data_IF_656110079543
#
_entry.id   IF_656110079543
#
_cell.length_a   1.000
_cell.length_b   1.000
_cell.length_c   1.000
_cell.angle_alpha   90.00
_cell.angle_beta   90.00
_cell.angle_gamma   90.00
#
_symmetry.space_group_name_H-M   'P 1'
#
loop_
_entity.id
_entity.type
_entity.pdbx_description
1 polymer ?
#
# COMPACT_ATOMS: atom_id res chain seq x y z
N UNK A 1 -46.78 -27.17 10.37
CA UNK A 1 -46.38 -27.84 11.39
C UNK A 1 -44.91 -27.13 12.17
N UNK A 2 -45.42 -26.34 12.85
CA UNK A 2 -44.34 -25.65 13.41
C UNK A 2 -42.95 -26.07 14.53
N UNK A 3 -41.94 -25.88 14.58
CA UNK A 3 -41.06 -25.62 15.62
C UNK A 3 -39.43 -24.83 15.39
N UNK A 4 -39.94 -23.47 15.95
CA UNK A 4 -38.58 -22.87 16.13
C UNK A 4 -38.14 -22.89 17.28
N UNK A 5 -36.43 -22.60 17.81
CA UNK A 5 -35.87 -22.40 18.59
C UNK A 5 -34.90 -21.70 18.10
N UNK A 6 -34.86 -20.13 18.80
CA UNK A 6 -33.73 -18.71 18.41
C UNK A 6 -32.09 -18.97 18.89
N UNK A 7 -31.67 -18.80 18.55
CA UNK A 7 -30.66 -17.84 18.98
C UNK A 7 -29.88 -16.84 18.97
N UNK A 8 -30.72 -15.37 19.98
CA UNK A 8 -30.18 -13.98 20.02
C UNK A 8 -28.18 -14.43 19.99
N UNK A 9 -28.18 -14.11 19.04
CA UNK A 9 -26.75 -13.51 19.26
C UNK A 9 -26.87 -11.76 19.01
N UNK A 10 -26.49 -10.92 20.60
CA UNK A 10 -26.21 -9.88 20.65
C UNK A 10 -25.81 -8.72 18.70
N UNK A 11 -25.79 -7.55 18.80
CA UNK A 11 -25.52 -6.94 18.07
C UNK A 11 -23.75 -7.14 17.68
N UNK A 12 -23.33 -8.20 16.74
CA UNK A 12 -21.56 -8.43 16.95
C UNK A 12 -21.30 -6.67 17.43
N UNK A 13 -20.44 -6.33 18.80
CA UNK A 13 -20.00 -5.12 18.83
C UNK A 13 -18.98 -5.57 17.78
N UNK A 14 -18.60 -4.30 17.05
CA UNK A 14 -17.50 -4.26 15.70
C UNK A 14 -16.72 -3.50 16.46
N UNK A 15 -15.97 -4.11 17.17
CA UNK A 15 -15.03 -3.72 17.98
C UNK A 15 -13.72 -3.90 17.53
N UNK A 16 -13.56 -4.89 16.08
CA UNK A 16 -12.21 -5.05 16.24
C UNK A 16 -11.16 -3.70 16.30
N UNK A 17 -10.26 -3.84 17.27
CA UNK A 17 -9.14 -2.85 17.27
C UNK A 17 -8.56 -2.97 15.85
N UNK A 18 -8.53 -1.59 15.31
CA UNK A 18 -7.02 -1.12 13.84
C UNK A 18 -5.89 -2.35 13.96
N UNK A 19 -6.42 -3.13 13.35
CA UNK A 19 -4.96 -4.03 13.35
C UNK A 19 -4.23 -3.52 12.13
N UNK A 20 -2.97 -3.93 12.50
CA UNK A 20 -2.09 -3.20 11.40
C UNK A 20 -2.41 -3.83 9.64
N UNK A 21 -2.98 -4.62 10.02
CA UNK A 21 -3.24 -5.78 8.33
C UNK A 21 -4.17 -4.50 7.65
N UNK A 22 -4.80 -4.00 8.32
CA UNK A 22 -6.14 -2.78 7.68
C UNK A 22 -5.48 -1.62 7.17
N UNK A 23 -4.32 -1.20 7.74
CA UNK A 23 -3.24 0.40 7.49
C UNK A 23 -2.61 -0.68 6.73
N UNK A 24 -2.19 -1.75 6.20
CA UNK A 24 -0.93 -2.39 5.17
C UNK A 24 -2.47 -2.75 3.92
N UNK A 25 -3.04 -3.16 3.69
CA UNK A 25 -4.18 -3.31 2.61
C UNK A 25 -4.58 -1.84 2.33
N UNK A 26 -4.87 -0.89 3.61
CA UNK A 26 -5.50 0.34 2.67
C UNK A 26 -3.99 1.22 1.79
N UNK A 27 -3.05 1.16 2.28
CA UNK A 27 -1.70 1.83 1.82
C UNK A 27 -1.94 0.87 0.64
N UNK A 28 -1.50 -0.27 0.16
CA UNK A 28 -1.75 -0.64 -1.16
C UNK A 28 -2.61 -0.33 -2.34
N UNK A 29 -3.75 -0.15 -1.59
CA UNK A 29 -5.09 0.33 -2.18
C UNK A 29 -4.95 1.97 -2.81
N UNK A 30 -4.33 2.65 -1.83
CA UNK A 30 -3.84 4.10 -1.73
C UNK A 30 -2.78 4.36 -3.07
N UNK A 31 -2.09 3.42 -2.83
CA UNK A 31 -0.62 3.29 -4.07
C UNK A 31 -0.82 2.83 -5.13
N UNK A 32 -1.62 1.92 -4.82
CA UNK A 32 -2.20 1.64 -6.49
C UNK A 32 -3.54 2.27 -7.57
N UNK A 33 -3.88 3.13 -6.41
CA UNK A 33 -4.83 4.52 -7.20
C UNK A 33 -3.74 5.14 -8.36
N UNK A 34 -2.40 5.64 -8.07
CA UNK A 34 -1.48 6.42 -8.41
C UNK A 34 -1.58 5.82 -9.78
N UNK A 35 -1.60 4.06 -10.19
CA UNK A 35 -1.96 3.73 -11.17
C UNK A 35 -3.15 3.25 -12.26
N UNK A 36 -4.42 3.45 -11.99
CA UNK A 36 -5.30 3.10 -12.08
C UNK A 36 -5.63 3.26 -13.94
N UNK A 37 -4.31 4.04 -14.23
CA UNK A 37 -4.54 4.07 -15.62
C UNK A 37 -4.25 2.32 -16.68
N UNK A 38 -3.32 2.06 -15.59
CA UNK A 38 -2.25 0.87 -16.21
C UNK A 38 -3.11 -0.59 -15.64
N UNK A 39 -4.06 -0.28 -14.45
CA UNK A 39 -4.46 -1.46 -13.53
C UNK A 39 -5.85 -0.92 -13.57
N UNK A 40 -6.71 -2.24 -13.48
CA UNK A 40 -8.27 -2.15 -13.48
C UNK A 40 -7.95 -2.91 -12.13
N UNK A 41 -8.47 -2.15 -10.61
CA UNK A 41 -8.68 -2.25 -9.37
C UNK A 41 -10.20 -2.89 -9.35
N UNK A 42 -10.17 -4.33 -9.14
CA UNK A 42 -11.70 -5.03 -9.20
C UNK A 42 -11.78 -5.12 -7.39
N UNK A 43 -11.42 -5.68 -6.63
CA UNK A 43 -11.63 -5.40 -5.03
C UNK A 43 -10.27 -5.58 -4.01
N UNK A 44 -10.69 -4.80 -2.75
CA UNK A 44 -9.87 -4.95 -1.90
C UNK A 44 -10.12 -5.66 -1.14
N UNK A 45 -9.63 -6.75 -0.48
CA UNK A 45 -9.92 -7.48 0.95
C UNK A 45 -8.94 -7.41 2.01
N UNK A 46 -10.07 -6.79 3.24
CA UNK A 46 -9.06 -6.75 4.34
C UNK A 46 -9.81 -8.27 5.10
N UNK A 47 -8.36 -9.09 5.09
CA UNK A 47 -8.40 -10.25 6.11
C UNK A 47 -6.93 -10.24 6.74
N UNK A 48 -7.57 -11.06 7.79
CA UNK A 48 -6.06 -11.36 8.60
C UNK A 48 -7.34 -12.13 9.84
N UNK A 49 -7.40 -13.19 9.82
CA UNK A 49 -8.11 -14.33 10.83
C UNK A 49 -6.93 -14.68 11.28
N UNK A 50 -6.10 -14.43 12.38
CA UNK A 50 -5.01 -15.38 12.79
C UNK A 50 -6.09 -16.25 14.33
N UNK A 51 -5.94 -17.86 14.51
CA UNK A 51 -4.67 -18.30 14.55
C UNK A 51 -4.35 -19.44 13.67
N UNK A 52 -3.51 -19.61 13.47
CA UNK A 52 -2.87 -20.86 12.59
C UNK A 52 -2.50 -20.93 11.13
N UNK A 53 -2.88 -19.73 10.41
CA UNK A 53 -2.85 -19.72 9.37
C UNK A 53 -3.36 -17.85 8.93
N UNK A 54 -1.90 -17.20 8.43
CA UNK A 54 -2.27 -15.77 8.13
C UNK A 54 -2.76 -16.23 6.58
N UNK A 55 -4.34 -15.77 6.66
CA UNK A 55 -4.56 -15.04 5.04
C UNK A 55 -4.60 -13.55 5.21
N UNK A 56 -3.44 -13.23 4.21
CA UNK A 56 -3.22 -11.79 3.61
C UNK A 56 -4.99 -11.38 3.07
N UNK A 57 -5.18 -9.68 3.50
CA UNK A 57 -5.99 -9.13 2.88
C UNK A 57 -4.95 -9.00 1.62
N UNK A 58 -6.04 -8.79 0.90
CA UNK A 58 -4.81 -8.38 -0.86
C UNK A 58 -6.17 -7.33 -1.95
N UNK A 59 -5.36 -7.33 -2.54
CA UNK A 59 -5.85 -6.43 -3.69
C UNK A 59 -5.93 -7.11 -5.13
N UNK A 60 -7.54 -7.02 -5.32
CA UNK A 60 -7.50 -7.88 -6.96
C UNK A 60 -7.38 -6.58 -8.10
N UNK A 61 -6.27 -6.95 -8.72
CA UNK A 61 -5.66 -6.58 -10.35
C UNK A 61 -6.13 -6.94 -10.96
N UNK A 62 -6.50 -6.36 -12.46
CA UNK A 62 -6.57 -6.73 -13.78
C UNK A 62 -5.76 -6.04 -14.53
N UNK A 63 -4.36 -6.33 -14.97
CA UNK A 63 -3.84 -5.47 -16.02
C UNK A 63 -4.16 -5.19 -16.93
N UNK A 64 -4.18 -4.16 -17.34
CA UNK A 64 -4.18 -3.61 -19.22
C UNK A 64 -3.84 -4.30 -20.09
N UNK A 65 -4.06 -5.63 -20.89
CA UNK A 65 -3.33 -6.43 -21.46
C UNK A 65 -2.94 -5.99 -23.00
N UNK A 66 -3.13 -4.12 -22.94
CA UNK A 66 -2.86 -3.53 -24.15
C UNK A 66 -1.53 -2.50 -23.62
N UNK A 67 -0.91 -2.34 -22.75
CA UNK A 67 -0.06 -1.89 -22.46
C UNK A 67 1.02 -3.19 -22.40
N UNK A 68 2.59 -2.33 -23.10
CA UNK A 68 3.92 -3.43 -23.36
C UNK A 68 5.00 -3.76 -21.82
N UNK A 69 5.16 -4.91 -21.82
CA UNK A 69 6.09 -4.84 -20.26
C UNK A 69 7.19 -3.73 -20.56
N UNK A 70 6.67 -2.83 -20.00
CA UNK A 70 7.33 -1.46 -19.31
C UNK A 70 8.23 -2.03 -18.17
N UNK A 71 9.32 -1.37 -17.84
CA UNK A 71 10.34 -1.52 -16.42
C UNK A 71 9.06 -0.30 -15.50
N UNK A 72 8.51 0.42 -15.88
CA UNK A 72 7.04 0.98 -15.15
C UNK A 72 6.84 0.15 -14.32
N UNK A 73 6.00 -1.28 -14.91
CA UNK A 73 4.72 -2.02 -14.71
C UNK A 73 5.61 -2.63 -13.53
N UNK A 74 6.80 -2.96 -13.80
CA UNK A 74 7.40 -3.34 -12.34
C UNK A 74 7.81 -2.42 -11.48
N UNK A 75 7.70 -1.40 -11.37
CA UNK A 75 8.38 -0.39 -10.65
C UNK A 75 6.37 0.28 -9.65
N UNK A 76 5.64 -0.03 -10.14
CA UNK A 76 3.93 0.43 -9.91
C UNK A 76 4.11 -1.18 -9.08
N UNK A 77 4.17 -2.04 -9.34
CA UNK A 77 4.00 -3.15 -8.64
C UNK A 77 4.74 -3.47 -7.37
N UNK A 78 5.96 -2.99 -7.75
CA UNK A 78 6.86 -2.85 -6.06
C UNK A 78 6.56 -1.62 -5.24
N UNK A 79 6.01 -0.48 -5.65
CA UNK A 79 5.81 0.42 -4.89
C UNK A 79 4.47 -0.06 -4.43
N UNK A 80 3.12 -0.42 -5.14
CA UNK A 80 2.33 -1.30 -3.86
C UNK A 80 2.61 -2.06 -3.35
N UNK A 81 3.67 -3.17 -3.47
CA UNK A 81 3.90 -4.55 -2.82
C UNK A 81 4.71 -3.65 -1.31
N UNK A 82 5.52 -2.60 -1.69
CA UNK A 82 6.43 -1.85 0.06
C UNK A 82 5.35 -1.20 0.52
N UNK A 83 4.32 -0.64 -0.27
CA UNK A 83 3.46 0.13 0.67
C UNK A 83 2.80 -0.63 1.97
N UNK A 84 2.92 -1.90 2.17
CA UNK A 84 1.87 -2.34 3.00
C UNK A 84 3.17 -1.90 3.78
N UNK A 85 4.30 -2.60 3.40
CA UNK A 85 5.16 -3.05 4.87
C UNK A 85 5.39 -1.03 5.34
N UNK A 86 5.58 -0.32 4.45
CA UNK A 86 5.48 0.98 4.96
C UNK A 86 4.44 1.77 5.97
N UNK A 87 3.57 1.55 5.61
CA UNK A 87 2.49 1.56 6.12
C UNK A 87 2.78 0.98 7.30
N UNK A 88 2.71 -0.25 7.79
CA UNK A 88 2.65 -0.27 9.02
C UNK A 88 3.71 -0.32 9.82
N UNK A 89 4.79 -0.14 9.31
CA UNK A 89 5.97 0.78 9.92
C UNK A 89 5.65 2.21 10.39
N UNK A 90 4.90 2.41 9.74
CA UNK A 90 4.28 4.17 10.13
C UNK A 90 3.19 3.35 11.61
N UNK A 91 2.73 2.96 11.18
CA UNK A 91 1.39 2.33 12.31
C UNK A 91 1.74 1.69 13.91
N UNK A 92 3.20 1.17 13.48
CA UNK A 92 3.69 0.46 14.83
C UNK A 92 4.58 1.78 15.43
N UNK A 93 5.04 2.61 14.83
CA UNK A 93 6.24 3.99 15.41
C UNK A 93 5.66 5.07 15.29
N UNK A 94 4.90 5.64 14.67
CA UNK A 94 4.28 6.63 14.42
C UNK A 94 4.71 7.45 13.01
N UNK A 95 4.25 8.27 12.63
CA UNK A 95 4.27 9.21 11.41
C UNK A 95 5.34 10.00 11.41
N UNK A 96 5.83 10.52 12.99
CA UNK A 96 6.79 11.65 13.45
C UNK A 96 8.34 11.20 13.10
N UNK A 97 8.43 9.54 14.03
CA UNK A 97 9.15 9.02 14.01
C UNK A 97 10.01 8.49 12.49
N UNK A 98 8.83 7.97 11.88
CA UNK A 98 9.85 7.51 10.68
C UNK A 98 9.83 8.67 9.80
N UNK A 99 9.17 9.90 9.87
CA UNK A 99 10.06 10.97 8.84
C UNK A 99 11.13 11.33 9.55
N UNK A 100 11.49 11.88 10.95
CA UNK A 100 12.98 11.84 11.40
C UNK A 100 14.30 10.98 10.79
N UNK A 101 13.39 9.44 10.75
CA UNK A 101 14.25 8.57 10.55
C UNK A 101 14.19 7.98 9.21
N UNK A 102 13.39 8.20 8.26
CA UNK A 102 13.55 7.72 7.01
C UNK A 102 15.15 7.66 6.11
N UNK A 103 15.91 8.91 6.72
CA UNK A 103 17.12 9.02 5.65
C UNK A 103 17.73 8.11 6.15
N UNK A 104 17.80 7.45 7.31
CA UNK A 104 18.89 6.22 7.78
C UNK A 104 18.30 4.94 7.83
N UNK A 105 16.98 4.94 6.86
CA UNK A 105 16.62 3.31 6.64
C UNK A 105 17.38 2.97 5.95
N UNK A 106 18.30 3.11 4.73
CA UNK A 106 19.40 2.35 4.09
C UNK A 106 20.50 1.71 4.99
N UNK A 107 20.17 2.28 6.39
CA UNK A 107 21.24 1.34 7.10
C UNK A 107 20.62 0.84 8.64
N UNK A 108 19.36 0.93 7.98
CA UNK A 108 18.38 0.47 9.78
C UNK A 108 17.41 -0.59 9.24
N UNK A 109 17.42 -1.94 9.00
CA UNK A 109 15.89 -2.65 8.76
C UNK A 109 15.51 -2.75 9.38
N UNK A 110 16.09 -2.50 11.02
CA UNK A 110 14.83 -2.84 12.16
C UNK A 110 13.30 -2.15 12.07
N UNK A 111 13.33 -0.98 11.41
CA UNK A 111 11.98 0.15 10.78
C UNK A 111 11.45 -1.06 10.20
N UNK A 112 11.65 -1.42 9.08
CA UNK A 112 11.38 -2.65 8.25
C UNK A 112 10.51 -4.00 8.65
N UNK A 113 10.58 -4.20 9.87
CA UNK A 113 10.50 -5.53 10.15
C UNK A 113 9.44 -5.73 11.01
N UNK A 114 8.57 -6.08 9.79
CA UNK A 114 6.82 -6.57 10.52
C UNK A 114 6.68 -7.67 10.38
N UNK A 115 6.01 -8.57 11.52
CA UNK A 115 5.83 -9.96 11.45
C UNK A 115 4.85 -10.19 10.60
N UNK A 116 4.74 -11.16 9.77
CA UNK A 116 4.10 -11.41 8.77
C UNK A 116 4.07 -11.29 7.37
N UNK A 117 5.05 -10.05 6.64
CA UNK A 117 5.10 -9.33 5.96
C UNK A 117 6.49 -10.05 5.25
N UNK A 118 6.81 -11.15 5.32
CA UNK A 118 7.50 -11.45 4.44
C UNK A 118 7.38 -11.85 3.35
N UNK A 119 6.64 -12.42 2.45
CA UNK A 119 5.76 -12.94 1.44
C UNK A 119 5.94 -11.33 0.47
N UNK A 120 5.93 -10.37 1.45
CA UNK A 120 5.13 -8.45 0.55
C UNK A 120 6.92 -8.27 0.36
N UNK A 121 7.62 -8.51 1.37
CA UNK A 121 9.17 -8.29 1.28
C UNK A 121 9.66 -9.11 -0.48
N UNK A 122 9.56 -10.22 0.03
CA UNK A 122 10.39 -11.07 -1.29
C UNK A 122 9.72 -10.67 -2.53
N UNK A 123 8.17 -10.56 -2.57
CA UNK A 123 7.69 -10.17 -4.01
C UNK A 123 8.27 -9.07 -4.21
N UNK A 124 8.20 -7.90 -3.43
CA UNK A 124 9.01 -6.63 -3.69
C UNK A 124 10.72 -6.81 -4.65
N UNK A 125 10.91 -7.82 -3.65
CA UNK A 125 12.55 -7.48 -4.35
C UNK A 125 12.51 -7.96 -5.89
N UNK A 126 11.35 -9.54 -5.98
CA UNK A 126 11.53 -10.06 -7.50
C UNK A 126 10.96 -9.08 -8.14
N UNK A 127 10.33 -7.89 -8.40
CA UNK A 127 9.91 -7.07 -8.71
C UNK A 127 10.66 -6.21 -8.79
N UNK A 128 11.90 -5.52 -7.79
CA UNK A 128 12.86 -4.61 -8.38
C UNK A 128 14.00 -5.24 -8.90
N UNK A 129 13.94 -6.45 -9.35
CA UNK A 129 15.01 -7.19 -10.40
C UNK A 129 15.12 -6.54 -11.67
N UNK A 130 13.55 -7.14 -12.26
CA UNK A 130 14.08 -6.01 -13.61
C UNK A 130 14.41 -4.73 -13.86
N UNK A 131 13.91 -4.10 -13.21
CA UNK A 131 13.74 -2.80 -12.96
C UNK A 131 15.49 -2.37 -13.22
N UNK A 132 16.51 -3.00 -12.21
CA UNK A 132 17.58 -3.29 -11.90
C UNK A 132 18.73 -3.38 -12.88
N UNK A 133 17.77 -4.70 -13.44
CA UNK A 133 18.85 -5.03 -15.27
C UNK A 133 18.44 -4.37 -16.22
N UNK A 134 17.09 -3.58 -15.98
CA UNK A 134 16.65 -2.70 -17.27
C UNK A 134 17.84 -1.24 -17.17
N UNK A 135 18.03 -0.51 -15.85
CA UNK A 135 18.94 0.64 -15.86
C UNK A 135 20.32 0.46 -15.47
N UNK A 136 21.10 -0.97 -15.73
CA UNK A 136 22.01 -1.52 -15.09
C UNK A 136 21.92 -0.72 -13.77
N UNK A 137 21.24 -0.79 -12.83
CA UNK A 137 21.14 -0.27 -11.47
C UNK A 137 21.79 -1.17 -10.35
N UNK A 138 22.47 -1.07 -9.38
CA UNK A 138 22.59 -2.29 -8.41
C UNK A 138 21.22 -2.61 -7.40
N UNK A 139 20.45 -3.52 -6.96
CA UNK A 139 19.20 -4.14 -7.20
C UNK A 139 18.63 -2.91 -5.67
N UNK A 140 19.88 -3.29 -4.72
CA UNK A 140 19.59 -2.35 -3.48
C UNK A 140 18.92 -1.02 -3.59
N UNK A 141 19.84 -0.72 -4.42
CA UNK A 141 19.43 1.11 -4.91
C UNK A 141 17.83 1.26 -5.48
N UNK A 142 17.28 0.06 -6.35
CA UNK A 142 16.31 0.22 -6.52
C UNK A 142 15.51 -0.10 -5.38
N UNK A 143 15.84 -1.04 -4.37
CA UNK A 143 14.88 -1.37 -3.59
C UNK A 143 14.49 0.24 -2.63
N UNK A 144 15.75 0.75 -1.99
CA UNK A 144 15.53 1.36 -1.45
C UNK A 144 15.12 3.12 -2.19
N UNK A 145 15.29 3.30 -3.54
CA UNK A 145 14.85 4.19 -4.39
C UNK A 145 13.08 4.02 -3.90
N UNK A 146 12.79 2.87 -4.10
CA UNK A 146 10.98 2.51 -4.05
C UNK A 146 10.61 2.78 -2.73
N UNK A 147 11.43 2.39 -1.49
CA UNK A 147 11.12 2.44 -0.31
C UNK A 147 10.76 3.80 0.24
N UNK A 148 12.03 4.58 -0.30
CA UNK A 148 11.87 6.46 -0.04
C UNK A 148 10.75 6.59 -0.84
N UNK A 149 10.37 6.78 -1.86
CA UNK A 149 9.28 6.92 -2.58
C UNK A 149 8.26 6.96 -1.71
N UNK A 150 7.61 5.58 -1.71
CA UNK A 150 6.33 5.23 -0.50
C UNK A 150 6.50 5.76 0.64
N UNK A 151 7.34 6.45 1.46
CA UNK A 151 7.30 6.88 2.71
C UNK A 151 6.99 8.52 2.27
N UNK A 152 7.95 8.82 1.51
CA UNK A 152 7.49 10.13 1.03
C UNK A 152 6.20 10.36 0.61
N UNK A 153 5.78 9.52 -0.08
CA UNK A 153 4.18 9.94 -0.73
C UNK A 153 3.12 9.75 0.68
N UNK A 154 3.32 8.54 1.61
CA UNK A 154 2.57 8.40 2.65
C UNK A 154 2.46 9.39 3.72
N UNK A 155 3.84 10.21 3.82
CA UNK A 155 4.09 11.48 4.47
C UNK A 155 3.44 12.69 3.87
N UNK A 156 2.90 12.62 2.24
CA UNK A 156 2.30 14.16 1.79
C UNK A 156 1.13 14.20 2.50
N UNK A 157 0.69 15.47 2.96
CA UNK A 157 -0.22 15.96 3.89
C UNK A 157 -1.60 15.41 3.59
N UNK A 158 -2.68 15.03 4.32
CA UNK A 158 -3.54 14.21 3.72
C UNK A 158 -3.76 12.64 3.45
N UNK A 159 -2.31 12.39 3.06
CA UNK A 159 -2.20 11.28 2.11
C UNK A 159 -2.79 9.83 3.70
N UNK A 160 -1.95 10.35 4.55
CA UNK A 160 -2.41 9.30 5.73
C UNK A 160 -3.45 9.44 6.66
N UNK A 161 -4.59 10.31 6.41
CA UNK A 161 -5.60 10.54 6.32
C UNK A 161 -6.03 9.73 5.64
N UNK A 162 -6.14 9.69 4.47
CA UNK A 162 -6.88 8.80 3.11
C UNK A 162 -6.67 7.22 3.52
N UNK A 163 -5.51 7.10 3.74
CA UNK A 163 -5.39 5.17 4.33
C UNK A 163 -5.81 5.02 5.33
N UNK A 164 -5.91 6.21 6.57
CA UNK A 164 -6.67 5.62 7.62
C UNK A 164 -8.30 5.76 7.42
N UNK A 165 -8.98 6.37 6.51
CA UNK A 165 -10.24 7.03 6.33
C UNK A 165 -10.58 5.05 5.43
N UNK A 166 -9.75 5.01 4.44
CA UNK A 166 -9.74 3.24 3.66
C UNK A 166 -9.98 2.03 5.08
N UNK A 167 -8.94 2.42 5.51
CA UNK A 167 -8.42 1.27 6.77
C UNK A 167 -9.60 1.12 7.98
N UNK A 168 -10.38 2.22 8.38
CA UNK A 168 -11.61 1.86 9.12
C UNK A 168 -13.00 2.05 8.43
N UNK A 169 -12.83 2.45 6.56
CA UNK A 169 -13.98 1.40 6.31
C UNK A 169 -13.93 0.07 5.48
N UNK A 170 -12.55 -0.49 5.61
CA UNK A 170 -12.14 -2.16 6.03
C UNK A 170 -12.73 -2.71 6.78
N UNK A 171 -12.55 -1.58 8.09
CA UNK A 171 -12.70 -2.61 9.59
C UNK A 171 -14.62 -2.67 9.54
N UNK A 172 -14.94 -1.66 9.13
CA UNK A 172 -16.09 -1.72 9.40
C UNK A 172 -17.29 -2.33 8.39
N UNK A 173 -16.48 -2.96 6.89
CA UNK A 173 -17.22 -3.26 6.27
C UNK A 173 -18.06 -4.66 6.78
N UNK A 174 -19.35 -4.60 6.29
CA UNK A 174 -19.99 -5.98 6.63
C UNK A 174 -19.35 -7.45 6.26
N UNK A 175 -18.72 -7.16 4.79
CA UNK A 175 -18.23 -8.33 4.01
C UNK A 175 -16.28 -8.10 3.99
N UNK A 176 -15.99 -9.06 4.13
CA UNK A 176 -14.19 -9.56 4.30
C UNK A 176 -13.79 -8.58 2.98
N UNK A 177 -14.47 -8.62 1.87
CA UNK A 177 -14.36 -7.83 0.74
C UNK A 177 -15.59 -6.43 0.24
N UNK A 178 -14.31 -5.48 0.17
CA UNK A 178 -14.87 -3.82 -0.26
C UNK A 178 -14.66 -4.00 -1.43
N UNK A 179 -15.72 -3.81 -2.18
CA UNK A 179 -16.02 -3.14 -4.18
C UNK A 179 -15.04 -2.20 -4.03
N UNK A 180 -14.44 -1.78 -4.92
CA UNK A 180 -13.43 -0.58 -5.06
C UNK A 180 -14.27 0.53 -5.76
N UNK A 181 -15.37 0.43 -6.42
CA UNK A 181 -16.46 1.63 -7.05
C UNK A 181 -16.88 2.25 -5.49
N UNK A 182 -17.24 1.23 -4.38
CA UNK A 182 -18.34 1.52 -2.92
C UNK A 182 -17.36 2.31 -2.79
N UNK A 183 -15.87 2.08 -2.36
CA UNK A 183 -15.11 2.95 -1.49
C UNK A 183 -14.78 4.36 -2.39
N UNK A 184 -14.50 4.40 -3.54
CA UNK A 184 -14.02 5.67 -4.59
C UNK A 184 -15.32 6.15 -4.47
N UNK A 185 -16.67 5.75 -4.44
CA UNK A 185 -17.94 6.58 -4.20
C UNK A 185 -17.87 7.50 -2.69
N UNK A 186 -17.94 6.74 -1.60
CA UNK A 186 -17.23 7.08 -0.54
C UNK A 186 -16.29 8.33 -0.32
N UNK A 187 -15.07 7.79 -0.91
CA UNK A 187 -13.89 8.94 -1.22
C UNK A 187 -14.40 10.37 -1.82
N UNK A 188 -15.26 10.16 -2.93
CA UNK A 188 -15.20 11.70 -3.75
C UNK A 188 -16.57 12.19 -2.59
N UNK A 189 -17.08 11.49 -1.86
CA UNK A 189 -17.50 12.51 -1.10
C UNK A 189 -17.15 13.53 -0.09
N UNK A 190 -15.60 13.25 0.32
CA UNK A 190 -15.05 13.43 1.09
C UNK A 190 -14.40 15.18 0.94
N UNK A 191 -13.98 15.87 1.52
CA UNK A 191 -13.68 17.32 1.24
C UNK A 191 -12.40 17.32 0.88
N UNK A 192 -11.21 16.50 1.12
CA UNK A 192 -9.74 16.07 0.71
C UNK A 192 -9.74 15.80 -0.47
N UNK A 193 -10.69 14.85 -1.01
CA UNK A 193 -10.84 14.29 -2.07
C UNK A 193 -10.08 14.87 -3.40
N UNK A 194 -10.24 16.36 -3.91
CA UNK A 194 -9.58 17.10 -4.47
C UNK A 194 -8.11 17.33 -4.24
N UNK A 195 -7.90 17.19 -3.07
CA UNK A 195 -5.75 17.31 -2.97
C UNK A 195 -5.59 16.42 -3.05
N UNK A 196 -6.66 14.81 -2.94
CA UNK A 196 -5.64 13.70 -2.49
C UNK A 196 -5.69 13.73 -4.15
N UNK A 197 -6.62 13.34 -4.67
CA UNK A 197 -6.27 12.97 -6.76
C UNK A 197 -5.25 14.22 -6.77
N UNK A 198 -4.48 15.34 -6.66
CA UNK A 198 -4.06 16.11 -7.33
C UNK A 198 -2.49 15.69 -6.70
N UNK A 199 -2.47 15.07 -5.19
CA UNK A 199 -1.26 14.32 -4.64
C UNK A 199 -1.05 12.97 -5.46
N UNK A 200 -2.22 12.21 -6.15
CA UNK A 200 -1.60 11.19 -7.04
C UNK A 200 -1.16 10.74 -7.98
N UNK A 201 -1.88 12.81 -8.60
CA UNK A 201 -0.97 12.98 -10.47
C UNK A 201 0.17 13.55 -9.68
N UNK A 202 0.54 14.22 -9.31
CA UNK A 202 2.12 15.13 -8.80
C UNK A 202 2.98 14.03 -8.05
N UNK A 203 2.73 12.78 -7.53
CA UNK A 203 3.65 11.68 -6.93
C UNK A 203 3.78 10.95 -8.17
N UNK A 204 2.71 10.68 -9.61
CA UNK A 204 3.28 9.79 -10.29
C UNK A 204 3.98 10.82 -11.39
N UNK A 205 3.68 11.75 -11.35
CA UNK A 205 4.77 12.89 -12.48
C UNK A 205 6.18 13.11 -12.05
N UNK A 206 6.48 13.36 -10.62
CA UNK A 206 7.40 13.22 -9.87
C UNK A 206 8.67 11.60 -10.19
N UNK A 207 7.93 10.91 -10.66
CA UNK A 207 8.66 9.47 -10.49
C UNK A 207 8.90 8.64 -12.14
N UNK A 208 7.74 9.44 -12.95
CA UNK A 208 7.44 8.88 -14.67
C UNK A 208 7.78 10.41 -15.52
N UNK A 209 8.39 10.02 -16.39
CA UNK A 209 8.79 8.47 -17.44
C UNK A 209 10.14 8.22 -15.73
N UNK A 210 10.18 6.33 -15.89
CA UNK A 210 11.55 5.90 -15.17
C UNK A 210 12.66 6.28 -15.80
N UNK A 211 13.64 6.82 -15.26
CA UNK A 211 15.15 6.99 -15.96
C UNK A 211 15.97 6.30 -15.02
N UNK A 212 17.24 5.96 -15.16
CA UNK A 212 18.60 5.68 -14.37
C UNK A 212 18.77 6.47 -13.36
N UNK A 213 18.23 8.25 -13.74
CA UNK A 213 18.90 9.31 -12.81
C UNK A 213 18.27 9.82 -11.59
N UNK A 214 17.06 9.72 -12.03
CA UNK A 214 15.33 9.43 -10.84
C UNK A 214 15.97 8.49 -10.04
N UNK A 215 15.73 7.02 -10.63
CA UNK A 215 16.17 6.30 -9.27
C UNK A 215 17.32 6.33 -8.98
N UNK A 216 18.45 7.08 -9.17
CA UNK A 216 19.58 7.00 -8.62
C UNK A 216 19.86 8.17 -7.66
N UNK A 217 18.78 9.22 -7.69
CA UNK A 217 18.62 10.51 -7.19
C UNK A 217 17.75 10.68 -6.02
N UNK A 218 16.94 9.02 -5.94
CA UNK A 218 16.15 8.97 -4.89
C UNK A 218 17.10 8.94 -3.67
N UNK A 219 18.49 8.11 -3.64
CA UNK A 219 19.11 8.09 -2.33
C UNK A 219 20.35 9.10 -1.62
N UNK A 220 20.02 8.75 -0.56
CA UNK A 220 20.68 9.70 0.09
C UNK A 220 22.40 9.98 -0.60
N UNK A 221 23.15 10.78 -0.87
CA UNK A 221 23.97 10.82 -1.25
C UNK A 221 25.32 10.34 -0.58
N UNK A 222 25.21 9.98 0.62
CA UNK A 222 26.58 9.59 1.68
C UNK A 222 26.14 7.95 2.23
N UNK A 223 27.17 7.12 1.76
CA UNK A 223 27.48 6.06 3.54
C UNK A 223 28.91 6.86 3.58
#
# INVERSE_FOLDING_TARGET
MQLSIFSIQEPANCSKPLDGGSFMAAAQFVMALNFAHEFELLSLSAINNRPGVAKKGGLVFVRNGKLKMHPGIYDHLALISISSICAGSIYNHGLDKMASEIINLPYSEGLLSLTGAEEDYMAFKRLCSPISRFFLLHTKKVQWSAILSVFRFLMIDGIWDVVSFVADKLRHSDTDILACTQLLESMQKQEWYVDFNQSLHDFHASRYPLSKVGLAAELPETA
#
